data_IF_252162217573
#
_entry.id   IF_252162217573
#
_cell.length_a   1.000
_cell.length_b   1.000
_cell.length_c   1.000
_cell.angle_alpha   90.00
_cell.angle_beta   90.00
_cell.angle_gamma   90.00
#
_symmetry.space_group_name_H-M   'P 1'
#
loop_
_entity.id
_entity.type
_entity.pdbx_description
1 polymer ?
#
# COMPACT_ATOMS: atom_id res chain seq x y z
N UNK A 1 -1.24 63.24 -36.91
CA UNK A 1 -1.41 62.83 -35.59
C UNK A 1 -2.36 61.72 -35.36
N UNK A 2 -1.58 60.63 -34.72
CA UNK A 2 -2.21 59.88 -34.41
C UNK A 2 -2.32 59.44 -32.98
N UNK A 3 -3.42 59.56 -32.68
CA UNK A 3 -4.02 59.53 -31.30
C UNK A 3 -3.74 58.15 -31.02
N UNK A 4 -2.58 58.14 -30.11
CA UNK A 4 -2.78 56.49 -29.07
C UNK A 4 -3.52 56.84 -27.77
N UNK A 5 -4.32 55.27 -28.31
CA UNK A 5 -5.59 55.59 -27.17
C UNK A 5 -4.75 54.70 -26.28
N UNK A 6 -4.74 55.43 -24.90
CA UNK A 6 -4.23 55.47 -24.20
C UNK A 6 -4.83 54.20 -23.28
N UNK A 7 -4.22 52.67 -23.52
CA UNK A 7 -4.79 50.94 -22.81
C UNK A 7 -4.66 51.53 -21.65
N UNK A 8 -6.32 51.49 -21.12
CA UNK A 8 -6.40 51.68 -19.44
C UNK A 8 -6.03 50.49 -18.32
N UNK A 9 -4.67 50.69 -18.06
CA UNK A 9 -3.96 49.83 -16.71
C UNK A 9 -4.86 49.59 -16.13
N UNK A 10 -6.18 48.65 -15.99
CA UNK A 10 -6.57 48.00 -14.59
C UNK A 10 -5.80 47.97 -13.55
N UNK A 11 -5.68 48.42 -12.47
CA UNK A 11 -5.00 47.94 -11.32
C UNK A 11 -5.44 46.88 -10.58
N UNK A 12 -4.69 45.98 -10.29
CA UNK A 12 -4.89 44.29 -9.63
C UNK A 12 -4.89 45.08 -7.95
N UNK A 13 -6.24 44.96 -7.37
CA UNK A 13 -5.80 45.00 -5.85
C UNK A 13 -5.56 43.72 -4.95
N UNK A 14 -4.94 43.77 -4.26
CA UNK A 14 -4.71 42.58 -2.69
C UNK A 14 -4.84 42.91 -1.42
N UNK A 15 -6.08 42.57 -1.05
CA UNK A 15 -6.63 43.18 -0.07
C UNK A 15 -7.17 41.54 1.23
N UNK A 16 -6.48 42.00 2.24
CA UNK A 16 -6.79 40.97 2.95
C UNK A 16 -8.58 40.73 3.78
N UNK A 17 -8.77 40.13 4.15
CA UNK A 17 -10.36 39.45 4.77
C UNK A 17 -10.35 38.62 5.39
N UNK A 18 -11.64 37.64 5.26
CA UNK A 18 -12.47 36.84 5.91
C UNK A 18 -13.43 35.90 5.23
N UNK A 19 -13.40 34.53 5.31
CA UNK A 19 -14.41 33.77 4.46
C UNK A 19 -15.47 34.00 5.47
N UNK A 20 -16.94 34.33 4.91
CA UNK A 20 -17.92 33.92 5.85
C UNK A 20 -18.12 32.75 5.40
N UNK A 21 -18.58 32.12 4.34
CA UNK A 21 -19.35 31.59 4.08
C UNK A 21 -18.52 30.00 2.81
N UNK A 22 -18.46 29.06 2.91
CA UNK A 22 -18.09 28.14 1.58
C UNK A 22 -18.85 27.03 1.91
N UNK A 23 -20.17 27.40 0.71
CA UNK A 23 -21.08 26.16 0.43
C UNK A 23 -21.36 26.31 -1.52
N UNK A 24 -20.76 26.06 -2.39
CA UNK A 24 -21.05 26.46 -3.88
C UNK A 24 -19.78 27.35 -3.88
N UNK A 25 -20.31 28.87 -3.70
CA UNK A 25 -19.34 29.89 -3.66
C UNK A 25 -18.80 30.19 -2.58
N UNK A 26 -17.68 30.66 -2.68
CA UNK A 26 -16.73 31.56 -1.79
C UNK A 26 -16.99 33.15 -1.58
N UNK A 27 -17.55 33.00 -0.12
CA UNK A 27 -18.30 34.50 0.03
C UNK A 27 -16.92 35.11 0.93
N UNK A 28 -16.13 36.03 0.73
CA UNK A 28 -15.00 37.03 1.61
C UNK A 28 -15.95 38.25 2.16
N UNK A 29 -15.35 38.91 3.20
CA UNK A 29 -15.68 40.08 3.41
C UNK A 29 -14.20 40.93 3.58
N UNK A 30 -14.20 41.52 2.70
CA UNK A 30 -13.08 42.78 2.54
C UNK A 30 -13.79 43.86 3.04
N UNK A 31 -12.74 44.86 3.66
CA UNK A 31 -12.99 45.82 3.92
C UNK A 31 -13.56 46.96 2.89
N UNK A 32 -13.55 46.68 1.65
CA UNK A 32 -13.87 47.00 0.23
C UNK A 32 -15.38 46.42 0.08
N UNK A 33 -16.14 45.84 1.15
CA UNK A 33 -17.47 45.34 0.59
C UNK A 33 -17.71 43.79 1.02
N UNK A 34 -18.49 42.76 0.49
CA UNK A 34 -19.08 41.44 0.89
C UNK A 34 -18.76 41.06 -0.71
N UNK A 35 -18.00 40.08 -1.34
CA UNK A 35 -17.71 39.62 -2.77
C UNK A 35 -17.95 37.83 -2.34
N UNK A 36 -18.49 37.67 -3.55
CA UNK A 36 -18.30 36.14 -3.90
C UNK A 36 -16.85 35.78 -4.99
N UNK A 37 -16.07 35.43 -3.98
CA UNK A 37 -14.68 35.11 -4.45
C UNK A 37 -14.67 33.27 -4.97
N UNK A 38 -13.75 33.20 -6.11
CA UNK A 38 -13.10 31.71 -6.32
C UNK A 38 -11.88 31.76 -6.01
N UNK A 39 -11.49 30.39 -5.47
CA UNK A 39 -10.34 29.91 -5.03
C UNK A 39 -9.19 30.06 -6.12
N UNK A 40 -8.15 30.83 -6.00
CA UNK A 40 -7.00 30.78 -7.22
C UNK A 40 -6.71 29.75 -7.28
N UNK A 41 -6.11 28.79 -8.40
CA UNK A 41 -5.72 27.40 -9.06
C UNK A 41 -4.61 26.82 -8.19
N UNK A 42 -3.72 28.37 -7.83
CA UNK A 42 -2.34 28.33 -6.64
C UNK A 42 -2.82 28.13 -5.45
N UNK A 43 -4.40 28.39 -5.13
CA UNK A 43 -4.27 28.39 -3.40
C UNK A 43 -4.65 26.66 -3.31
N UNK A 44 -3.82 25.51 -2.64
CA UNK A 44 -3.90 24.35 -2.49
C UNK A 44 -4.76 24.76 -1.21
N UNK A 45 -4.64 24.82 -0.14
CA UNK A 45 -4.91 25.39 1.30
C UNK A 45 -6.69 25.76 0.89
N UNK A 46 -7.72 24.59 1.11
CA UNK A 46 -9.18 24.62 1.33
C UNK A 46 -9.56 26.04 2.23
N UNK A 47 -9.73 27.04 2.06
CA UNK A 47 -10.66 28.08 2.91
C UNK A 47 -11.32 27.62 3.70
N UNK A 48 -11.30 28.20 5.03
CA UNK A 48 -13.08 27.06 5.30
C UNK A 48 -13.33 28.40 6.02
N UNK A 49 -15.38 28.53 6.57
CA UNK A 49 -15.68 29.95 6.71
C UNK A 49 -14.85 29.92 8.38
N UNK A 50 -14.21 31.93 8.21
CA UNK A 50 -14.10 31.93 9.61
C UNK A 50 -12.35 32.20 9.17
N UNK A 51 -12.10 31.68 7.93
CA UNK A 51 -10.61 31.97 7.82
C UNK A 51 -10.49 33.41 7.60
N UNK A 52 -8.90 33.53 7.69
CA UNK A 52 -8.23 35.09 7.11
C UNK A 52 -7.87 34.65 5.64
N UNK A 53 -7.88 35.23 4.70
CA UNK A 53 -7.70 35.02 3.61
C UNK A 53 -6.81 36.70 3.09
N UNK A 54 -5.74 36.22 2.23
CA UNK A 54 -5.34 37.43 0.92
C UNK A 54 -6.61 37.42 -0.33
N UNK A 55 -7.02 38.16 -0.95
CA UNK A 55 -7.83 38.33 -1.99
C UNK A 55 -6.68 39.03 -3.20
N UNK A 56 -6.93 38.72 -4.00
CA UNK A 56 -6.68 39.48 -5.66
C UNK A 56 -8.23 39.94 -6.19
N UNK A 57 -8.30 41.34 -6.52
CA UNK A 57 -9.70 42.06 -6.50
C UNK A 57 -8.76 42.26 -8.37
N UNK A 58 -9.81 42.24 -9.01
CA UNK A 58 -9.61 42.43 -10.75
C UNK A 58 -11.01 42.27 -11.27
N UNK A 59 -11.24 42.84 -12.09
CA UNK A 59 -12.16 43.10 -13.05
C UNK A 59 -13.06 41.71 -13.63
N UNK A 60 -12.35 40.53 -13.53
CA UNK A 60 -12.79 39.28 -13.66
C UNK A 60 -13.40 39.11 -12.51
N UNK A 61 -13.38 39.26 -11.16
CA UNK A 61 -13.65 39.00 -10.08
C UNK A 61 -12.35 39.01 -8.87
N UNK A 62 -13.01 38.19 -8.31
CA UNK A 62 -12.16 37.90 -6.67
C UNK A 62 -11.45 36.55 -6.66
N UNK A 63 -10.44 36.64 -6.28
CA UNK A 63 -9.44 35.27 -6.00
C UNK A 63 -8.63 35.03 -4.65
N UNK A 64 -9.53 34.14 -4.14
CA UNK A 64 -8.49 33.73 -3.05
C UNK A 64 -7.27 33.29 -3.30
N UNK A 65 -5.81 33.99 -3.00
CA UNK A 65 -5.07 33.14 -3.38
C UNK A 65 -4.38 32.86 -2.13
N UNK A 66 -4.28 33.07 -0.47
CA UNK A 66 -3.88 32.35 0.22
C UNK A 66 -4.88 32.06 1.29
N UNK A 67 -4.45 31.32 2.08
CA UNK A 67 -5.36 31.38 3.67
C UNK A 67 -4.20 31.69 4.50
N UNK A 68 -4.32 33.09 5.19
CA UNK A 68 -2.72 33.72 5.90
C UNK A 68 -3.40 32.85 7.68
N UNK A 69 -4.35 32.59 7.98
CA UNK A 69 -4.87 32.27 9.43
C UNK A 69 -5.88 31.69 9.31
N UNK A 70 -6.01 30.26 9.94
CA UNK A 70 -7.17 29.51 10.35
C UNK A 70 -7.63 29.19 11.81
N UNK A 71 -8.51 28.60 12.07
CA UNK A 71 -8.77 27.82 13.47
C UNK A 71 -7.99 27.47 13.66
N UNK A 72 -7.33 27.56 15.38
CA UNK A 72 -6.56 27.31 16.16
C UNK A 72 -7.09 25.89 15.93
N UNK A 73 -6.24 24.57 15.74
CA UNK A 73 -6.12 23.27 16.04
C UNK A 73 -6.70 22.34 15.08
N UNK A 74 -7.54 23.30 14.17
CA UNK A 74 -8.09 23.02 12.79
C UNK A 74 -7.33 22.51 11.56
N UNK A 75 -7.44 21.26 11.21
CA UNK A 75 -6.23 20.86 10.07
C UNK A 75 -6.17 21.29 8.94
N UNK A 76 -5.19 21.44 8.26
CA UNK A 76 -4.95 22.40 7.37
C UNK A 76 -5.36 21.34 5.93
N UNK A 77 -6.27 21.86 5.39
CA UNK A 77 -6.38 20.93 3.95
C UNK A 77 -6.03 21.19 2.96
N UNK A 78 -5.14 20.62 2.14
CA UNK A 78 -4.61 20.35 0.55
C UNK A 78 -6.07 20.04 -0.16
N UNK A 79 -6.01 20.95 -1.34
CA UNK A 79 -7.12 20.29 -1.93
C UNK A 79 -7.04 20.66 -3.25
N UNK A 80 -7.44 19.55 -4.36
CA UNK A 80 -7.50 20.60 -5.54
C UNK A 80 -8.52 19.49 -6.57
N UNK A 81 -9.52 20.35 -7.48
CA UNK A 81 -10.70 20.00 -8.06
C UNK A 81 -9.72 19.49 -9.29
N UNK A 82 -10.44 18.17 -9.30
CA UNK A 82 -9.57 17.33 -10.69
C UNK A 82 -8.54 16.78 -10.10
N UNK A 83 -7.86 16.31 -11.29
CA UNK A 83 -6.32 15.79 -11.24
C UNK A 83 -5.20 16.57 -10.24
N UNK A 84 -4.39 16.05 -9.79
CA UNK A 84 -3.74 16.58 -8.75
C UNK A 84 -2.35 15.91 -9.01
N UNK A 85 -1.20 16.39 -9.35
CA UNK A 85 0.38 16.02 -9.81
C UNK A 85 0.82 16.74 -8.30
N UNK A 86 2.17 15.89 -7.55
CA UNK A 86 3.36 16.39 -6.99
C UNK A 86 4.77 15.67 -7.19
N UNK A 87 5.61 16.69 -7.92
CA UNK A 87 6.73 16.53 -8.59
C UNK A 87 7.45 17.30 -7.59
N UNK A 88 8.66 16.64 -7.41
CA UNK A 88 10.41 17.73 -7.39
C UNK A 88 10.52 17.14 -9.15
N UNK A 89 11.36 17.84 -9.73
CA UNK A 89 12.05 18.19 -10.53
C UNK A 89 13.72 17.93 -9.98
N UNK A 90 14.03 16.60 -10.68
CA UNK A 90 15.68 16.61 -10.20
C UNK A 90 16.21 16.32 -8.69
N UNK A 91 15.18 16.10 -7.81
CA UNK A 91 15.56 15.99 -6.21
C UNK A 91 14.63 14.95 -6.13
N UNK A 92 14.07 15.26 -4.34
CA UNK A 92 13.69 14.09 -3.63
C UNK A 92 12.53 15.25 -3.29
N UNK A 93 11.36 13.96 -3.35
CA UNK A 93 9.61 13.76 -2.57
C UNK A 93 9.90 13.91 -1.33
N UNK A 94 9.40 14.18 0.02
CA UNK A 94 9.41 13.41 1.17
C UNK A 94 8.15 13.95 1.95
N UNK A 95 7.55 13.17 2.87
CA UNK A 95 6.29 13.55 3.39
C UNK A 95 6.60 12.41 4.58
N UNK A 96 6.80 13.22 5.44
CA UNK A 96 6.84 13.30 7.12
C UNK A 96 6.13 13.73 8.18
N UNK A 97 5.59 12.65 9.02
CA UNK A 97 4.84 13.15 9.90
C UNK A 97 5.21 12.47 11.66
N UNK A 98 4.80 13.12 12.60
CA UNK A 98 5.54 12.84 14.08
C UNK A 98 4.39 11.11 14.38
N UNK A 99 3.55 11.25 13.94
CA UNK A 99 1.96 10.23 14.40
C UNK A 99 1.91 9.34 13.04
N UNK A 100 1.12 9.84 12.14
CA UNK A 100 0.25 8.86 11.49
C UNK A 100 0.36 10.02 9.67
N UNK A 101 0.88 8.62 8.72
CA UNK A 101 0.55 9.00 7.63
C UNK A 101 -0.26 7.60 6.86
N UNK A 102 -1.50 8.15 6.58
CA UNK A 102 -2.50 7.66 5.84
C UNK A 102 -2.67 7.95 3.61
N UNK A 103 -2.34 6.80 2.94
CA UNK A 103 -3.01 6.31 1.60
C UNK A 103 -3.56 5.89 1.29
N UNK A 104 -4.75 6.81 1.01
CA UNK A 104 -6.25 5.87 0.76
C UNK A 104 -6.38 6.29 -0.82
N UNK A 105 -6.75 5.44 -1.52
CA UNK A 105 -6.97 5.35 -3.01
C UNK A 105 -8.52 4.25 -2.83
N UNK A 106 -9.65 5.11 -3.60
CA UNK A 106 -10.79 4.68 -3.81
C UNK A 106 -10.92 3.33 -4.83
N UNK A 107 -10.03 3.36 -5.71
CA UNK A 107 -10.00 2.40 -6.64
C UNK A 107 -8.51 1.57 -6.96
N UNK A 108 -7.72 2.85 -7.11
CA UNK A 108 -6.17 2.15 -7.22
C UNK A 108 -5.44 2.51 -6.38
N UNK A 109 -4.02 2.13 -6.15
CA UNK A 109 -2.50 2.80 -5.42
C UNK A 109 -1.76 2.05 -6.09
N UNK A 110 -0.47 2.69 -6.99
CA UNK A 110 0.30 2.09 -7.64
C UNK A 110 1.40 2.53 -6.84
N UNK A 111 2.63 1.66 -6.63
CA UNK A 111 4.03 2.48 -6.11
C UNK A 111 4.85 1.59 -7.27
N UNK A 112 5.84 2.53 -8.21
CA UNK A 112 6.95 2.38 -8.87
C UNK A 112 8.18 2.79 -8.78
N UNK A 113 9.24 1.76 -8.67
CA UNK A 113 10.71 1.89 -8.47
C UNK A 113 11.77 1.18 -8.53
N UNK A 114 12.69 1.36 -8.53
CA UNK A 114 13.75 0.44 -8.69
C UNK A 114 14.19 -0.41 -7.21
N UNK A 115 13.26 0.26 -5.95
CA UNK A 115 13.60 0.21 -4.82
C UNK A 115 12.21 0.21 -3.93
N UNK A 116 11.58 -0.69 -3.11
CA UNK A 116 11.20 -0.28 -2.42
C UNK A 116 10.60 -1.01 -1.04
N UNK A 117 11.03 0.08 -0.30
CA UNK A 117 11.61 -0.56 1.33
C UNK A 117 10.62 -0.11 2.39
N UNK A 118 9.99 -1.01 2.68
CA UNK A 118 8.65 -1.63 4.14
C UNK A 118 9.56 -1.74 5.74
N UNK A 119 9.56 -1.13 6.48
CA UNK A 119 10.20 -1.45 7.52
C UNK A 119 9.37 -0.81 8.38
N UNK A 120 8.75 -1.78 9.21
CA UNK A 120 7.85 -1.43 10.31
C UNK A 120 7.86 -2.42 11.41
N UNK A 121 7.35 -2.84 12.75
CA UNK A 121 7.83 -3.76 13.59
C UNK A 121 6.72 -4.53 13.48
N UNK A 122 5.34 -3.61 13.09
CA UNK A 122 3.98 -4.78 12.89
C UNK A 122 3.51 -3.71 11.72
N UNK A 123 2.99 -5.12 10.91
CA UNK A 123 2.03 -4.49 10.03
C UNK A 123 1.23 -5.98 9.40
N UNK A 124 0.36 -5.63 8.79
CA UNK A 124 -1.04 -6.55 8.18
C UNK A 124 -1.21 -6.06 6.79
N UNK A 125 -1.00 -7.26 6.26
CA UNK A 125 -1.72 -7.19 4.62
C UNK A 125 -2.84 -8.02 4.54
N UNK A 126 -3.74 -7.48 3.83
CA UNK A 126 -5.33 -8.20 3.44
C UNK A 126 -5.49 -8.29 1.77
N UNK A 127 -4.97 -9.08 1.03
CA UNK A 127 -5.57 -8.95 0.07
C UNK A 127 -6.04 -10.00 -0.29
N UNK A 128 -7.38 -10.32 -1.80
CA UNK A 128 -7.88 -11.19 -2.13
C UNK A 128 -7.29 -12.11 -2.55
N UNK A 129 -6.42 -11.34 -4.39
CA UNK A 129 -5.48 -12.01 -5.59
C UNK A 129 -4.25 -10.92 -4.54
N UNK A 130 -3.07 -12.27 -4.66
CA UNK A 130 -1.61 -11.24 -4.92
C UNK A 130 -0.72 -12.33 -5.59
N UNK A 131 -0.51 -11.72 -6.61
CA UNK A 131 0.75 -12.04 -7.50
C UNK A 131 1.60 -11.48 -7.11
N UNK A 132 3.09 -12.36 -6.52
CA UNK A 132 4.35 -12.34 -6.63
C UNK A 132 5.49 -13.01 -7.78
N UNK A 133 6.06 -12.12 -7.91
CA UNK A 133 7.01 -12.36 -9.18
C UNK A 133 8.31 -11.90 -8.89
N UNK A 134 9.15 -12.38 -8.53
CA UNK A 134 11.07 -12.03 -8.02
C UNK A 134 11.64 -13.88 -7.80
N UNK A 135 12.60 -13.03 -7.95
CA UNK A 135 14.13 -14.37 -8.23
C UNK A 135 14.45 -14.88 -6.98
N UNK A 136 14.38 -14.27 -5.54
CA UNK A 136 14.59 -14.12 -4.52
C UNK A 136 13.63 -14.24 -2.99
N UNK A 137 12.94 -15.01 -2.07
CA UNK A 137 12.33 -14.46 -1.02
C UNK A 137 13.15 -14.85 0.42
N UNK A 138 13.54 -14.38 0.91
CA UNK A 138 14.04 -14.12 2.18
C UNK A 138 13.16 -14.22 3.58
N UNK A 139 12.77 -15.00 4.08
CA UNK A 139 12.25 -14.50 5.52
C UNK A 139 12.49 -15.72 6.30
N UNK A 140 13.01 -14.44 7.51
CA UNK A 140 13.29 -15.23 9.10
C UNK A 140 12.01 -15.19 9.64
N UNK A 141 11.72 -15.83 10.42
CA UNK A 141 10.27 -15.71 10.62
C UNK A 141 10.25 -16.84 12.33
N UNK A 142 9.39 -16.61 13.35
CA UNK A 142 9.41 -17.26 14.15
C UNK A 142 8.52 -18.31 14.44
N UNK A 143 7.18 -18.02 13.46
CA UNK A 143 6.12 -18.97 13.46
C UNK A 143 5.45 -18.83 11.74
N UNK A 144 5.07 -19.62 11.24
CA UNK A 144 4.12 -19.71 9.97
C UNK A 144 3.21 -20.57 10.14
N UNK A 145 2.09 -19.92 9.83
CA UNK A 145 0.72 -20.50 10.41
C UNK A 145 -0.01 -19.82 8.44
N UNK A 146 -0.17 -21.33 7.73
CA UNK A 146 -0.92 -21.58 6.29
C UNK A 146 -1.87 -22.62 6.79
N UNK A 147 -2.91 -22.04 6.33
CA UNK A 147 -4.61 -22.64 6.23
C UNK A 147 -5.14 -22.36 4.47
N UNK A 148 -5.06 -23.17 3.80
CA UNK A 148 -5.36 -23.65 2.80
C UNK A 148 -6.39 -24.69 2.21
N UNK A 149 -6.91 -24.52 0.96
CA UNK A 149 -8.28 -25.66 0.84
C UNK A 149 -6.80 -26.66 -0.69
N UNK A 150 -6.32 -25.50 -1.30
CA UNK A 150 -5.45 -26.48 -2.40
C UNK A 150 -3.86 -25.53 -2.14
N UNK A 151 -2.76 -26.52 -2.00
CA UNK A 151 -1.39 -25.76 -2.26
C UNK A 151 -0.45 -26.93 -3.42
N UNK A 152 -0.92 -26.05 -4.41
CA UNK A 152 0.54 -26.79 -5.85
C UNK A 152 1.82 -26.05 -5.49
N UNK A 153 2.46 -26.87 -5.84
CA UNK A 153 4.20 -26.44 -5.69
C UNK A 153 4.89 -27.15 -7.01
N UNK A 154 5.96 -26.50 -7.62
CA UNK A 154 6.72 -27.38 -8.26
C UNK A 154 8.18 -26.32 -8.02
N UNK A 155 9.19 -27.19 -7.73
CA UNK A 155 10.28 -26.71 -7.20
C UNK A 155 11.39 -28.34 -7.61
N UNK A 156 12.27 -27.37 -8.05
CA UNK A 156 13.92 -28.02 -8.68
C UNK A 156 14.44 -29.00 -7.42
N UNK A 157 14.11 -28.15 -5.88
CA UNK A 157 14.78 -28.91 -4.85
C UNK A 157 14.13 -28.53 -3.50
N UNK A 158 13.69 -29.24 -2.84
CA UNK A 158 13.17 -28.85 -1.31
C UNK A 158 14.27 -29.35 -0.32
N UNK A 159 14.54 -28.67 0.31
CA UNK A 159 15.53 -29.06 1.26
C UNK A 159 14.77 -28.71 2.97
N UNK A 160 14.61 -29.51 3.73
CA UNK A 160 13.66 -29.32 5.43
C UNK A 160 14.50 -29.77 6.02
N UNK A 161 14.91 -29.35 7.41
CA UNK A 161 15.21 -29.65 8.64
C UNK A 161 14.31 -29.31 9.88
N UNK A 162 13.49 -30.59 10.06
CA UNK A 162 12.75 -30.23 11.23
C UNK A 162 12.91 -31.13 12.04
N UNK A 163 11.98 -30.82 13.24
CA UNK A 163 12.52 -31.21 14.60
C UNK A 163 10.79 -32.29 14.77
N UNK A 164 9.45 -32.17 14.18
CA UNK A 164 8.57 -32.91 14.37
C UNK A 164 7.86 -32.38 12.91
N UNK A 165 7.43 -33.71 12.13
CA UNK A 165 6.52 -33.83 11.36
C UNK A 165 5.39 -34.10 11.85
N UNK A 166 4.06 -33.47 11.02
CA UNK A 166 2.74 -34.16 11.45
C UNK A 166 2.34 -34.60 10.06
N UNK A 167 1.86 -35.61 9.52
CA UNK A 167 1.25 -35.45 8.08
C UNK A 167 0.20 -36.25 8.40
N UNK A 168 -1.23 -36.27 8.08
CA UNK A 168 -2.36 -36.75 8.28
C UNK A 168 -3.03 -36.59 6.49
N UNK A 169 -2.97 -37.94 5.76
CA UNK A 169 -3.69 -37.83 4.50
C UNK A 169 -4.75 -38.83 4.60
N UNK A 170 -5.94 -38.01 4.03
CA UNK A 170 -7.28 -39.46 4.23
C UNK A 170 -7.38 -39.84 3.01
N UNK A 171 -6.94 -39.37 1.31
CA UNK A 171 -7.67 -40.19 0.37
C UNK A 171 -5.60 -40.77 0.27
N UNK A 172 -4.42 -40.00 -0.45
CA UNK A 172 -3.33 -40.63 -1.10
C UNK A 172 -2.37 -39.40 -1.12
N UNK A 173 -1.51 -40.21 0.00
CA UNK A 173 -0.08 -39.78 -0.11
C UNK A 173 0.97 -40.68 -1.11
N UNK A 174 1.07 -39.93 -2.29
CA UNK A 174 2.02 -40.98 -3.29
C UNK A 174 3.38 -40.14 -2.98
N UNK A 175 4.38 -41.07 -3.43
CA UNK A 175 6.00 -40.61 -3.33
C UNK A 175 6.08 -41.64 -4.57
N UNK A 176 6.36 -41.25 -5.74
CA UNK A 176 7.41 -41.49 -7.11
C UNK A 176 8.81 -40.58 -7.14
N UNK A 177 9.78 -41.28 -6.86
CA UNK A 177 11.38 -40.88 -6.86
C UNK A 177 12.28 -41.77 -7.82
N UNK A 178 13.02 -41.30 -8.02
CA UNK A 178 14.50 -42.31 -8.26
C UNK A 178 14.98 -43.26 -7.09
N UNK A 179 14.88 -42.47 -6.13
CA UNK A 179 15.29 -43.37 -4.89
C UNK A 179 14.53 -42.72 -3.48
N UNK A 180 14.04 -43.63 -2.42
CA UNK A 180 13.56 -43.25 -1.24
C UNK A 180 14.81 -43.61 -0.31
N UNK A 181 15.32 -43.01 0.44
CA UNK A 181 16.01 -43.11 1.50
C UNK A 181 15.50 -43.03 3.20
N UNK A 182 14.93 -44.02 4.12
CA UNK A 182 14.01 -43.60 5.22
C UNK A 182 14.58 -44.33 5.96
N UNK A 183 15.15 -43.64 7.28
CA UNK A 183 16.38 -44.21 8.49
C UNK A 183 15.33 -43.78 9.60
N UNK A 184 15.16 -44.61 10.63
CA UNK A 184 14.40 -43.83 12.10
C UNK A 184 15.70 -44.44 13.14
N UNK A 185 16.24 -43.64 14.07
CA UNK A 185 16.94 -44.79 14.84
C UNK A 185 16.50 -45.19 16.01
N UNK A 186 15.59 -45.58 16.20
CA UNK A 186 14.46 -46.72 16.93
C UNK A 186 13.48 -47.30 16.43
N UNK A 187 12.67 -46.56 15.51
CA UNK A 187 11.35 -47.19 14.99
C UNK A 187 11.17 -47.04 13.83
N UNK A 188 11.17 -47.71 12.83
CA UNK A 188 9.62 -47.23 11.34
C UNK A 188 8.80 -48.34 11.92
N UNK A 189 7.43 -47.76 11.81
CA UNK A 189 6.44 -47.83 11.29
C UNK A 189 5.66 -48.43 9.86
N UNK A 190 5.32 -49.66 9.85
CA UNK A 190 4.45 -49.54 8.11
C UNK A 190 3.14 -50.08 8.73
N UNK A 191 2.59 -49.60 8.55
CA UNK A 191 0.78 -50.76 9.32
C UNK A 191 -0.40 -50.12 8.33
N UNK A 192 -1.02 -51.25 8.07
CA UNK A 192 -2.30 -51.23 6.98
C UNK A 192 -2.68 -52.02 6.84
N UNK A 193 -4.11 -52.03 5.80
CA UNK A 193 -4.85 -53.31 6.11
C UNK A 193 -4.06 -54.62 4.88
N UNK A 194 -3.72 -53.89 4.15
CA UNK A 194 -2.59 -54.37 3.00
C UNK A 194 -1.38 -53.72 2.72
N UNK A 195 -0.15 -54.42 2.95
CA UNK A 195 1.08 -53.91 2.30
C UNK A 195 1.60 -54.90 1.38
N UNK A 196 2.05 -53.96 0.15
CA UNK A 196 2.86 -54.97 -1.21
C UNK A 196 4.68 -54.36 -1.27
N UNK A 197 5.16 -55.20 -0.63
CA UNK A 197 6.48 -55.36 -0.82
C UNK A 197 7.48 -55.69 -2.44
N UNK A 198 7.90 -55.22 -3.31
CA UNK A 198 8.07 -55.91 -4.51
C UNK A 198 9.69 -55.76 -4.99
N UNK A 199 10.91 -56.34 -4.83
CA UNK A 199 12.03 -55.86 -5.19
C UNK A 199 12.74 -57.07 -6.99
N UNK A 200 12.86 -56.62 -7.58
CA UNK A 200 13.41 -57.07 -9.08
C UNK A 200 14.83 -57.69 -8.61
N UNK A 201 15.35 -56.78 -8.06
CA UNK A 201 16.99 -57.95 -7.66
C UNK A 201 17.30 -58.34 -5.96
N UNK A 202 16.78 -57.69 -5.17
CA UNK A 202 17.24 -57.85 -3.75
C UNK A 202 16.25 -57.14 -2.75
N UNK A 203 15.03 -58.09 -2.19
CA UNK A 203 14.56 -57.36 -0.74
C UNK A 203 15.00 -57.91 0.48
N UNK A 204 16.34 -57.24 1.19
CA UNK A 204 16.93 -57.89 2.51
C UNK A 204 16.11 -57.44 3.60
N UNK A 205 15.56 -58.19 4.43
CA UNK A 205 15.11 -57.96 5.90
C UNK A 205 15.74 -58.66 6.93
N UNK A 206 16.69 -58.14 8.00
CA UNK A 206 17.68 -58.87 8.95
C UNK A 206 17.01 -57.99 10.37
N UNK A 207 17.31 -58.50 11.00
CA UNK A 207 16.38 -58.63 12.71
C UNK A 207 17.10 -59.58 13.36
N UNK A 208 17.00 -59.91 14.68
CA UNK A 208 17.32 -60.53 16.13
C UNK A 208 15.40 -61.43 15.81
N UNK A 209 14.50 -61.04 15.34
CA UNK A 209 13.59 -61.90 15.02
C UNK A 209 12.82 -61.05 13.86
N UNK A 210 12.07 -61.86 13.22
CA UNK A 210 10.83 -61.84 12.27
C UNK A 210 10.40 -62.57 12.07
N UNK A 211 8.91 -62.27 12.02
CA UNK A 211 7.58 -63.23 12.34
C UNK A 211 7.25 -62.65 11.27
N UNK A 212 6.94 -63.61 10.37
CA UNK A 212 6.07 -63.95 8.81
C UNK A 212 4.79 -65.06 9.16
N UNK A 213 3.87 -64.83 9.12
CA UNK A 213 2.50 -64.98 8.95
C UNK A 213 1.71 -64.50 8.20
#
# INVERSE_FOLDING_TARGET
>A
MTAVKKLARWETDLEAGRVEQVSGAIVVRLASGRYEARRAKSCLVAPEAGDKVLCAIDPDGVYVLAVLEGREGAPTKLAADGDLEIQARGGRLAVCASERVDIVGAREVAMTGAEVHVRAPKGSIAIQELGFFGRLVQAEVAKVALVAQEVDSRLTRLTQRVKRVFRFVEELDQTRAGSVDLRAESMIGIRGENAVISARVLAKIDGEQIHIG
#
